data_IF_951609829008
#
_entry.id   IF_951609829008
#
_cell.length_a   1.000
_cell.length_b   1.000
_cell.length_c   1.000
_cell.angle_alpha   90.00
_cell.angle_beta   90.00
_cell.angle_gamma   90.00
#
_symmetry.space_group_name_H-M   'P 1'
#
loop_
_entity.id
_entity.type
_entity.pdbx_description
1 polymer ?
#
# COMPACT_ATOMS: atom_id res chain seq x y z
N UNK A 1 -10.38 -7.34 5.87
CA UNK A 1 -10.93 -6.11 4.76
C UNK A 1 -11.30 -6.49 3.38
N UNK A 2 -11.85 -5.60 2.82
CA UNK A 2 -12.38 -6.36 1.21
C UNK A 2 -12.19 -5.42 0.38
N UNK A 3 -11.49 -5.34 -1.02
CA UNK A 3 -12.07 -4.42 -2.09
C UNK A 3 -13.40 -4.11 -2.18
N UNK A 4 -13.75 -2.39 -2.11
CA UNK A 4 -14.79 -1.95 -2.46
C UNK A 4 -15.42 -2.11 -4.10
N UNK A 5 -16.43 -2.26 -3.44
CA UNK A 5 -17.16 -2.51 -5.01
C UNK A 5 -17.26 -1.86 -6.63
N UNK A 6 -16.50 -0.63 -5.88
CA UNK A 6 -16.20 0.30 -7.17
C UNK A 6 -14.85 0.03 -7.65
N UNK A 7 -13.86 -0.55 -7.10
CA UNK A 7 -12.50 -1.01 -7.36
C UNK A 7 -12.54 -2.07 -8.03
N UNK A 8 -13.60 -3.16 -7.85
CA UNK A 8 -13.86 -4.86 -8.21
C UNK A 8 -13.39 -5.12 -9.54
N UNK A 9 -12.84 -5.68 -10.12
CA UNK A 9 -12.43 -5.28 -11.32
C UNK A 9 -11.54 -4.83 -12.31
N UNK A 10 -11.27 -3.67 -11.52
CA UNK A 10 -10.05 -2.77 -11.67
C UNK A 10 -8.93 -3.67 -11.35
N UNK A 11 -7.67 -3.53 -12.68
CA UNK A 11 -6.50 -4.44 -12.64
C UNK A 11 -5.96 -3.69 -11.64
N UNK A 12 -4.25 -4.04 -11.35
CA UNK A 12 -3.36 -3.66 -10.66
C UNK A 12 -2.65 -2.05 -10.99
N UNK A 13 -2.71 -1.81 -12.26
CA UNK A 13 -2.14 -0.46 -13.01
C UNK A 13 -2.89 0.50 -12.62
N UNK A 14 -4.45 0.10 -12.99
CA UNK A 14 -5.47 1.18 -12.09
C UNK A 14 -5.33 1.65 -10.84
N UNK A 15 -5.27 0.63 -10.07
CA UNK A 15 -5.04 0.32 -8.65
C UNK A 15 -3.74 1.57 -8.28
N UNK A 16 -2.95 1.11 -8.99
CA UNK A 16 -1.36 1.95 -8.62
C UNK A 16 -2.15 3.00 -8.47
N UNK A 17 -2.71 3.88 -9.88
CA UNK A 17 -2.44 4.91 -10.63
C UNK A 17 -3.53 5.96 -9.30
N UNK A 18 -4.49 4.96 -8.68
CA UNK A 18 -5.45 5.36 -7.82
C UNK A 18 -4.79 6.00 -6.02
N UNK A 19 -3.73 5.08 -6.28
CA UNK A 19 -2.93 4.89 -4.86
C UNK A 19 -1.69 6.18 -5.09
N UNK A 20 -1.29 6.35 -5.83
CA UNK A 20 -0.38 7.31 -6.37
C UNK A 20 -0.95 8.79 -6.61
N UNK A 21 -2.20 8.36 -6.75
CA UNK A 21 -2.78 9.85 -6.92
C UNK A 21 -3.54 10.17 -5.48
N UNK A 22 -3.48 9.33 -4.80
CA UNK A 22 -3.92 9.92 -3.06
C UNK A 22 -2.76 10.28 -2.57
N UNK A 23 -1.15 9.12 -2.99
CA UNK A 23 -0.13 9.80 -1.94
C UNK A 23 0.31 11.28 -2.60
N UNK A 24 0.25 11.70 -3.80
CA UNK A 24 0.33 12.76 -4.32
C UNK A 24 -0.08 14.12 -3.40
N UNK A 25 -1.42 13.84 -3.05
CA UNK A 25 -2.29 14.88 -2.64
C UNK A 25 -2.24 14.79 -1.19
N UNK A 26 -2.21 13.57 -0.36
CA UNK A 26 -2.12 13.39 1.15
C UNK A 26 -0.13 13.54 1.85
N UNK A 27 0.33 12.78 0.91
CA UNK A 27 1.93 12.83 1.11
C UNK A 27 1.76 12.10 2.21
N UNK A 28 0.84 11.42 3.21
CA UNK A 28 0.79 10.64 4.27
C UNK A 28 -0.27 9.43 4.26
N UNK A 29 0.00 8.20 4.81
CA UNK A 29 -0.78 7.31 5.61
C UNK A 29 -0.91 6.72 6.70
N UNK A 30 -1.82 6.13 7.18
CA UNK A 30 -2.01 5.55 8.66
C UNK A 30 -2.14 3.95 8.15
N UNK A 31 -1.38 3.05 8.37
CA UNK A 31 -1.27 1.28 8.65
C UNK A 31 -2.41 1.11 9.14
N UNK A 32 -2.62 -0.23 8.99
CA UNK A 32 -3.66 -1.13 9.88
C UNK A 32 -3.47 -1.17 11.08
N UNK A 33 -2.14 -0.59 11.52
CA UNK A 33 -2.05 -1.00 12.90
C UNK A 33 -1.65 0.16 13.29
N UNK A 34 -2.62 1.95 13.01
CA UNK A 34 -2.26 3.24 13.53
C UNK A 34 -1.23 3.91 13.59
N UNK A 35 -0.06 3.28 12.43
CA UNK A 35 1.01 4.05 12.61
C UNK A 35 1.01 4.72 11.18
N UNK A 36 1.68 6.13 11.95
CA UNK A 36 1.54 7.51 11.13
C UNK A 36 2.92 7.25 9.86
N UNK A 37 2.69 6.68 8.39
CA UNK A 37 3.86 6.89 7.55
C UNK A 37 3.82 8.38 6.84
N UNK A 38 5.06 9.08 6.07
CA UNK A 38 5.06 9.84 5.22
C UNK A 38 5.25 9.03 4.04
N UNK A 39 4.63 9.52 2.87
CA UNK A 39 4.47 8.75 1.25
C UNK A 39 4.81 9.97 0.60
N UNK A 40 5.40 9.93 -0.50
CA UNK A 40 5.92 10.56 -1.77
C UNK A 40 6.61 9.10 -2.80
N UNK A 41 5.98 9.88 -4.25
CA UNK A 41 5.77 9.16 -5.37
C UNK A 41 7.07 9.83 -5.84
N UNK A 42 8.05 8.95 -6.38
CA UNK A 42 9.13 9.83 -7.04
C UNK A 42 9.11 8.15 -8.11
N UNK A 43 9.62 9.02 -9.35
CA UNK A 43 9.67 8.58 -10.52
C UNK A 43 8.54 6.98 -10.53
N UNK A 44 8.88 5.77 -10.62
CA UNK A 44 7.71 5.27 -10.21
C UNK A 44 8.03 4.08 -9.25
N UNK A 45 7.97 4.50 -7.84
CA UNK A 45 8.14 3.96 -6.26
C UNK A 45 7.55 5.17 -5.71
N UNK A 46 6.79 4.41 -4.23
CA UNK A 46 6.33 5.04 -3.33
C UNK A 46 7.13 4.98 -2.12
N UNK A 47 8.21 6.06 -2.44
CA UNK A 47 8.97 5.80 -0.38
C UNK A 47 8.38 6.20 0.72
N UNK A 48 8.27 5.22 1.50
CA UNK A 48 7.56 5.48 2.89
C UNK A 48 8.47 5.48 4.14
N UNK A 49 8.04 6.28 5.28
CA UNK A 49 8.97 6.38 6.25
C UNK A 49 8.11 6.59 7.41
N UNK A 50 8.26 5.53 8.05
CA UNK A 50 7.31 5.95 9.81
C UNK A 50 7.66 4.54 10.16
N UNK A 51 6.44 4.05 11.20
CA UNK A 51 7.24 3.38 12.18
C UNK A 51 7.81 3.74 13.74
N UNK A 52 8.18 2.60 14.46
CA UNK A 52 8.33 3.14 15.63
C UNK A 52 10.10 3.70 15.97
N UNK A 53 10.50 4.99 16.48
CA UNK A 53 11.55 5.81 16.41
C UNK A 53 12.39 4.61 16.55
N UNK A 54 14.05 4.30 16.06
CA UNK A 54 15.32 3.90 16.24
C UNK A 54 14.79 2.36 15.54
N UNK A 55 13.88 2.20 14.76
CA UNK A 55 13.70 1.13 13.84
C UNK A 55 14.12 1.61 12.18
N UNK A 56 14.88 0.56 11.74
CA UNK A 56 14.97 0.72 10.04
C UNK A 56 14.02 1.62 9.40
N UNK A 57 12.48 1.33 9.45
CA UNK A 57 11.93 1.84 8.34
C UNK A 57 11.50 3.53 9.42
N UNK A 58 11.51 3.72 10.16
CA UNK A 58 11.80 4.73 11.04
C UNK A 58 12.83 5.82 10.45
N UNK A 59 13.92 5.40 10.17
CA UNK A 59 15.27 5.75 10.44
C UNK A 59 15.51 5.97 8.76
N UNK A 60 15.52 4.85 7.69
CA UNK A 60 15.70 4.93 6.85
C UNK A 60 14.86 5.05 5.54
N UNK A 61 13.96 4.22 6.11
CA UNK A 61 12.47 4.43 5.06
C UNK A 61 13.08 3.18 4.46
N UNK A 62 11.69 2.61 3.43
CA UNK A 62 11.51 1.61 2.30
C UNK A 62 10.98 2.53 1.18
N UNK A 63 10.93 1.68 0.32
CA UNK A 63 10.18 1.71 -0.95
C UNK A 63 9.65 0.83 -1.74
N UNK A 64 8.26 1.05 -2.35
CA UNK A 64 7.49 0.15 -2.75
C UNK A 64 7.33 0.94 -4.46
N UNK A 65 7.77 -0.47 -5.38
CA UNK A 65 7.95 0.17 -6.71
C UNK A 65 6.53 -0.40 -6.94
N UNK A 66 6.07 0.12 -7.90
CA UNK A 66 4.60 -0.21 -8.98
C UNK A 66 4.87 -1.19 -9.36
N UNK A 67 5.89 -2.23 -9.88
CA UNK A 67 5.79 -3.36 -10.27
C UNK A 67 5.74 -4.36 -9.32
N UNK A 68 6.27 -4.01 -7.86
CA UNK A 68 5.88 -5.12 -6.76
C UNK A 68 4.46 -5.11 -6.55
N UNK A 69 4.03 -3.72 -6.32
CA UNK A 69 2.74 -3.27 -6.13
C UNK A 69 1.38 -3.93 -7.12
N UNK A 70 1.88 -4.03 -8.23
CA UNK A 70 0.76 -4.21 -9.31
C UNK A 70 0.84 -6.04 -9.14
N UNK A 71 1.96 -6.75 -8.92
CA UNK A 71 2.06 -7.80 -8.99
C UNK A 71 1.71 -8.24 -7.93
N UNK A 72 1.61 -7.76 -6.56
CA UNK A 72 0.89 -8.28 -5.15
C UNK A 72 -0.45 -7.86 -5.93
N UNK A 73 -1.42 -7.26 -5.86
CA UNK A 73 -2.41 -6.46 -6.11
C UNK A 73 -3.37 -7.76 -6.65
N UNK A 74 -2.56 -7.97 -7.84
CA UNK A 74 -3.56 -8.74 -8.60
C UNK A 74 -3.44 -10.13 -8.15
N UNK A 75 -2.30 -10.70 -7.60
CA UNK A 75 -2.67 -12.37 -6.69
C UNK A 75 -3.58 -12.21 -5.54
N UNK A 76 -4.27 -11.03 -5.33
CA UNK A 76 -5.02 -11.02 -3.95
C UNK A 76 -6.32 -10.44 -4.11
N UNK A 77 -6.45 -9.57 -5.65
CA UNK A 77 -7.62 -8.88 -5.49
C UNK A 77 -8.89 -9.43 -5.93
N UNK A 78 -8.83 -11.03 -6.26
CA UNK A 78 -10.71 -11.64 -6.09
C UNK A 78 -10.36 -12.14 -4.82
N UNK A 79 -9.94 -12.31 -3.87
CA UNK A 79 -9.89 -13.06 -2.33
C UNK A 79 -10.82 -12.23 -1.41
N UNK A 80 -11.90 -13.34 -0.77
CA UNK A 80 -12.83 -12.75 -0.15
C UNK A 80 -12.47 -11.68 0.83
N UNK A 81 -11.17 -12.05 1.44
CA UNK A 81 -10.76 -10.93 2.47
C UNK A 81 -8.98 -10.42 2.06
N UNK A 82 -8.84 -9.79 2.76
CA UNK A 82 -6.99 -9.32 1.78
C UNK A 82 -7.04 -8.39 3.70
N UNK A 83 -5.58 -8.53 3.85
CA UNK A 83 -5.18 -8.39 5.15
C UNK A 83 -3.05 -8.59 5.10
N UNK A 84 -2.29 -8.09 6.24
CA UNK A 84 -1.00 -8.28 6.35
C UNK A 84 -0.60 -9.73 5.85
N UNK A 85 -1.32 -10.65 6.63
CA UNK A 85 -1.13 -12.19 6.33
C UNK A 85 -1.34 -12.65 5.02
N UNK A 86 -2.28 -12.57 4.23
CA UNK A 86 -2.90 -12.76 2.96
C UNK A 86 -1.59 -12.07 2.05
N UNK A 87 -1.47 -11.04 2.41
CA UNK A 87 -0.58 -10.40 0.64
C UNK A 87 1.05 -10.58 1.61
N UNK A 88 1.23 -11.42 2.35
CA UNK A 88 2.95 -11.31 2.99
C UNK A 88 3.71 -12.52 1.65
N UNK A 89 2.94 -13.84 0.96
CA UNK A 89 3.68 -14.24 0.17
C UNK A 89 4.02 -13.59 -0.86
N UNK A 90 3.14 -12.35 -1.26
CA UNK A 90 3.03 -11.44 -2.61
C UNK A 90 3.65 -10.14 -2.80
N UNK A 91 4.31 -9.89 -1.42
CA UNK A 91 4.52 -8.69 -1.06
C UNK A 91 6.05 -8.66 0.25
N UNK A 92 7.03 -8.39 0.14
CA UNK A 92 8.11 -8.82 0.91
C UNK A 92 7.66 -7.81 2.12
N UNK A 93 8.81 -6.94 2.66
CA UNK A 93 8.53 -6.02 3.78
C UNK A 93 7.84 -5.34 3.94
N UNK A 94 7.25 -4.88 2.68
CA UNK A 94 6.24 -3.72 2.69
C UNK A 94 4.83 -4.04 3.06
N UNK A 95 4.09 -5.31 3.44
CA UNK A 95 3.03 -5.78 3.33
C UNK A 95 2.29 -4.53 4.57
N UNK A 96 2.51 -4.35 5.18
CA UNK A 96 1.67 -2.64 6.25
C UNK A 96 1.37 -1.61 5.58
N UNK A 97 2.34 -1.08 4.86
CA UNK A 97 2.38 0.32 4.13
C UNK A 97 1.75 -0.51 2.44
N UNK A 98 1.44 -1.68 1.85
CA UNK A 98 0.50 -2.03 1.52
C UNK A 98 -0.72 -1.73 1.66
N UNK A 99 -1.25 -2.80 2.54
CA UNK A 99 -2.62 -2.73 3.10
C UNK A 99 -2.80 -1.34 3.67
N UNK A 100 -1.91 -0.45 3.90
CA UNK A 100 -2.79 0.73 4.39
C UNK A 100 -2.69 1.89 3.47
N UNK A 101 -1.96 1.86 2.56
CA UNK A 101 -2.06 2.46 1.20
C UNK A 101 -3.34 2.61 0.37
N UNK A 102 -3.99 0.93 -0.08
CA UNK A 102 -4.97 0.87 -0.47
C UNK A 102 -6.37 1.01 0.72
N UNK A 103 -6.03 0.68 1.89
CA UNK A 103 -7.14 1.55 2.81
C UNK A 103 -7.31 3.27 3.32
N UNK A 104 -6.15 3.46 2.89
CA UNK A 104 -6.05 5.41 3.17
C UNK A 104 -6.73 5.85 1.67
N UNK A 105 -6.53 5.17 0.42
CA UNK A 105 -7.41 4.97 -0.93
C UNK A 105 -8.60 5.19 -0.89
N UNK A 106 -9.01 4.50 0.12
CA UNK A 106 -10.61 4.02 -0.22
C UNK A 106 -10.96 2.46 -0.72
N UNK A 107 -9.73 1.93 -1.17
CA UNK A 107 -9.65 0.68 -2.25
C UNK A 107 -10.23 -0.36 -1.26
N UNK A 108 -9.90 -0.45 -0.07
CA UNK A 108 -9.74 -1.27 1.03
C UNK A 108 -10.77 -0.86 2.02
N UNK A 109 -12.32 -1.94 2.39
CA UNK A 109 -12.90 -1.92 3.58
C UNK A 109 -12.98 -2.64 4.80
#
# INVERSE_FOLDING_TARGET
MKICDEYRGMDGEAIWEAVVSYVQKHSSFTSVTGIRYSATFVGSCIFVKGGTPGTKRADEGEYLTGKDFILAYDKVKDFPEINTSIVKPYIKRQQTPFIGLLLCSGILK
#
